data_IF_844252866060
#
_entry.id   IF_844252866060
#
_cell.length_a   1.000
_cell.length_b   1.000
_cell.length_c   1.000
_cell.angle_alpha   90.00
_cell.angle_beta   90.00
_cell.angle_gamma   90.00
#
_symmetry.space_group_name_H-M   'P 1'
#
loop_
_entity.id
_entity.type
_entity.pdbx_description
1 polymer ?
#
# COMPACT_ATOMS: atom_id res chain seq x y z
N UNK A 1 -2.38 33.85 -2.63
CA UNK A 1 -1.65 32.87 -1.35
C UNK A 1 -3.09 32.16 -1.11
N UNK A 2 -3.97 31.16 -1.78
CA UNK A 2 -5.10 31.20 -0.70
C UNK A 2 -4.59 29.55 -0.14
N UNK A 3 -5.09 30.22 0.72
CA UNK A 3 -4.83 29.09 1.94
C UNK A 3 -5.70 28.16 1.65
N UNK A 4 -5.20 26.69 1.00
CA UNK A 4 -6.15 25.74 1.11
C UNK A 4 -6.58 24.89 2.28
N UNK A 5 -7.71 25.06 2.63
CA UNK A 5 -8.07 25.00 3.80
C UNK A 5 -8.33 23.34 4.08
N UNK A 6 -6.97 22.18 4.41
CA UNK A 6 -7.60 20.62 4.66
C UNK A 6 -8.56 20.82 5.52
N UNK A 7 -9.42 19.79 4.80
CA UNK A 7 -10.97 19.91 5.44
C UNK A 7 -10.90 18.76 6.73
N UNK A 8 -11.13 19.78 7.58
CA UNK A 8 -11.08 19.30 8.69
C UNK A 8 -11.60 17.95 9.83
N UNK A 9 -11.21 16.99 8.60
CA UNK A 9 -11.76 15.95 8.58
C UNK A 9 -11.08 14.63 8.34
N UNK A 10 -10.25 15.01 7.95
CA UNK A 10 -8.69 13.66 7.64
C UNK A 10 -8.19 13.42 9.31
N UNK A 11 -8.19 12.36 9.41
CA UNK A 11 -7.66 11.70 10.35
C UNK A 11 -6.19 10.35 9.97
N UNK A 12 -4.92 10.94 10.05
CA UNK A 12 -3.91 10.75 9.35
C UNK A 12 -3.65 9.46 10.04
N UNK A 13 -3.61 8.68 9.37
CA UNK A 13 -2.88 7.34 10.33
C UNK A 13 -1.37 7.77 11.05
N UNK A 14 -0.96 7.17 12.23
CA UNK A 14 0.37 7.60 12.36
C UNK A 14 1.68 6.71 11.59
N UNK A 15 2.79 7.27 11.50
CA UNK A 15 3.87 6.76 10.87
C UNK A 15 3.93 5.31 11.14
N UNK A 16 3.87 5.21 12.56
CA UNK A 16 4.30 3.55 13.10
C UNK A 16 3.16 2.88 12.51
N UNK A 17 2.26 3.17 12.70
CA UNK A 17 0.89 2.14 11.92
C UNK A 17 1.06 2.23 10.52
N UNK A 18 1.62 2.92 9.83
CA UNK A 18 1.89 2.91 8.28
C UNK A 18 3.13 2.11 8.15
N UNK A 19 4.24 1.98 8.75
CA UNK A 19 5.49 1.70 9.18
C UNK A 19 4.92 -0.58 9.14
N UNK A 20 3.83 -0.31 10.06
CA UNK A 20 3.68 -1.81 10.82
C UNK A 20 2.81 -2.49 9.63
N UNK A 21 2.00 -1.44 8.75
CA UNK A 21 0.80 -2.07 7.66
C UNK A 21 1.76 -1.88 6.30
N UNK A 22 3.08 -1.27 6.09
CA UNK A 22 3.93 -1.80 5.26
C UNK A 22 4.64 -2.60 5.30
N UNK A 23 5.45 -3.35 6.66
CA UNK A 23 5.96 -4.58 6.85
C UNK A 23 4.73 -5.80 6.47
N UNK A 24 3.84 -5.80 7.03
CA UNK A 24 2.84 -6.60 6.81
C UNK A 24 3.07 -7.04 5.08
N UNK A 25 2.60 -5.48 4.54
CA UNK A 25 2.40 -5.84 2.80
C UNK A 25 3.64 -6.77 2.39
N UNK A 26 4.99 -6.63 2.96
CA UNK A 26 6.10 -6.90 2.51
C UNK A 26 6.02 -8.11 2.93
N UNK A 27 5.35 -8.72 3.47
CA UNK A 27 5.25 -10.47 3.80
C UNK A 27 4.58 -10.84 2.96
N UNK A 28 3.35 -10.27 2.30
CA UNK A 28 2.45 -10.43 1.32
C UNK A 28 3.16 -10.39 0.05
N UNK A 29 3.58 -9.49 0.20
CA UNK A 29 5.04 -10.17 -1.30
C UNK A 29 5.44 -10.44 -1.45
N UNK A 30 5.91 -10.79 -0.22
CA UNK A 30 7.10 -12.52 -0.32
C UNK A 30 6.35 -13.82 -0.35
N UNK A 31 5.13 -13.62 0.23
CA UNK A 31 3.86 -15.46 -0.32
C UNK A 31 3.90 -15.03 -1.56
N UNK A 32 3.12 -13.80 -2.59
CA UNK A 32 2.47 -13.63 -3.52
C UNK A 32 3.59 -13.75 -4.77
N UNK A 33 4.36 -12.93 -4.73
CA UNK A 33 5.08 -12.58 -5.28
C UNK A 33 6.80 -13.18 -5.69
N UNK A 34 7.09 -14.03 -5.00
CA UNK A 34 8.37 -14.32 -4.65
C UNK A 34 8.51 -15.99 -4.65
N UNK A 35 9.63 -16.68 -4.85
CA UNK A 35 9.57 -18.73 -4.44
C UNK A 35 10.28 -18.14 -2.75
N UNK A 36 9.91 -17.49 -2.08
CA UNK A 36 10.27 -17.33 -0.50
C UNK A 36 9.23 -18.47 0.73
N UNK A 37 10.09 -18.97 0.94
CA UNK A 37 9.03 -20.52 1.93
C UNK A 37 8.27 -19.80 2.72
N UNK A 38 7.00 -20.30 2.81
CA UNK A 38 6.03 -19.87 3.13
C UNK A 38 5.89 -19.95 4.73
N UNK A 39 6.60 -20.57 5.33
CA UNK A 39 6.81 -21.13 6.68
C UNK A 39 7.39 -19.91 7.41
N UNK A 40 8.67 -19.94 6.08
CA UNK A 40 10.07 -18.49 6.86
C UNK A 40 9.40 -17.12 7.06
N UNK A 41 8.04 -17.00 5.78
CA UNK A 41 7.74 -15.58 6.09
C UNK A 41 6.69 -15.69 7.18
N UNK A 42 6.07 -16.74 7.28
CA UNK A 42 5.28 -16.75 8.29
C UNK A 42 5.59 -16.22 10.08
N UNK A 43 6.68 -17.20 9.75
CA UNK A 43 8.08 -16.84 11.55
C UNK A 43 8.23 -15.49 11.58
N UNK A 44 8.55 -15.21 10.43
CA UNK A 44 8.71 -13.61 10.35
C UNK A 44 7.90 -13.02 10.55
N UNK A 45 6.78 -12.70 10.47
CA UNK A 45 5.44 -12.07 10.69
C UNK A 45 5.66 -12.30 12.69
N UNK A 46 5.40 -13.57 12.73
CA UNK A 46 5.06 -13.93 14.01
C UNK A 46 6.21 -13.01 14.88
N UNK A 47 7.25 -13.38 14.58
CA UNK A 47 8.61 -12.76 14.89
C UNK A 47 8.77 -11.14 15.40
N UNK A 48 8.16 -10.39 14.59
CA UNK A 48 8.16 -9.27 14.51
C UNK A 48 6.85 -8.70 14.90
N UNK A 49 5.99 -9.29 15.32
CA UNK A 49 4.68 -8.86 15.83
C UNK A 49 3.44 -8.29 15.09
N UNK A 50 3.64 -8.85 13.69
CA UNK A 50 3.00 -8.30 12.98
C UNK A 50 1.38 -9.20 12.61
N UNK A 51 1.61 -9.82 13.37
CA UNK A 51 -0.07 -11.26 13.16
C UNK A 51 -0.85 -10.33 13.39
N UNK A 52 -1.70 -9.68 14.54
CA UNK A 52 -2.71 -8.36 15.00
C UNK A 52 -2.78 -6.96 14.05
N UNK A 53 -1.63 -7.47 12.85
CA UNK A 53 -1.76 -5.96 11.99
C UNK A 53 -2.16 -6.75 10.88
N UNK A 54 -2.22 -8.02 10.32
CA UNK A 54 -2.86 -8.46 9.21
C UNK A 54 -4.45 -8.32 9.07
N UNK A 55 -4.91 -7.82 7.99
CA UNK A 55 -6.80 -7.66 7.71
C UNK A 55 -6.97 -9.05 8.01
N UNK A 56 -8.48 -9.86 8.18
CA UNK A 56 -9.20 -10.33 8.38
C UNK A 56 -8.64 -11.30 6.56
N UNK A 57 -8.85 -10.57 5.53
CA UNK A 57 -8.22 -11.30 3.99
C UNK A 57 -7.08 -11.60 4.11
N UNK A 58 -6.09 -10.88 4.52
CA UNK A 58 -4.51 -11.11 4.42
C UNK A 58 -4.20 -12.39 5.25
N UNK A 59 -4.53 -12.15 6.96
CA UNK A 59 -4.85 -13.71 7.87
C UNK A 59 -4.92 -14.95 6.86
N UNK A 60 -6.32 -14.92 6.39
CA UNK A 60 -7.12 -16.10 5.73
C UNK A 60 -5.85 -16.57 4.54
N UNK A 61 -5.26 -15.42 3.78
CA UNK A 61 -4.26 -16.20 2.97
C UNK A 61 -2.97 -16.21 3.23
N UNK A 62 -2.43 -16.12 4.58
CA UNK A 62 -1.36 -16.20 5.42
C UNK A 62 -1.27 -17.80 6.02
N UNK A 63 -2.63 -17.90 6.68
CA UNK A 63 -3.05 -18.99 6.84
C UNK A 63 -3.10 -20.52 5.95
N UNK A 64 -3.32 -20.03 4.63
CA UNK A 64 -3.54 -20.65 3.85
C UNK A 64 -2.51 -21.94 3.66
N UNK A 65 -2.55 -23.21 3.99
CA UNK A 65 -1.51 -24.20 3.41
C UNK A 65 -1.36 -24.22 1.89
N UNK A 66 -2.05 -24.16 1.47
CA UNK A 66 -2.32 -23.88 -0.34
C UNK A 66 -2.79 -22.81 -0.88
N UNK A 67 -2.32 -21.04 -1.04
CA UNK A 67 -3.51 -20.56 -1.57
C UNK A 67 -3.84 -20.84 -2.74
N UNK A 68 -5.30 -20.52 -3.37
CA UNK A 68 -5.20 -20.32 -4.94
C UNK A 68 -4.23 -19.70 -5.89
N UNK A 69 -4.42 -19.81 -7.18
CA UNK A 69 -3.87 -18.44 -8.16
C UNK A 69 -4.44 -17.57 -8.31
N UNK A 70 -5.72 -17.63 -7.64
CA UNK A 70 -6.69 -16.50 -8.18
C UNK A 70 -5.87 -15.55 -6.58
N UNK A 71 -6.17 -15.92 -5.72
CA UNK A 71 -5.55 -15.27 -4.84
C UNK A 71 -4.25 -14.99 -4.62
N UNK A 72 -2.98 -15.47 -5.01
CA UNK A 72 -1.45 -15.42 -5.51
C UNK A 72 -1.70 -14.23 -6.62
N UNK A 73 -2.62 -13.98 -7.39
CA UNK A 73 -2.81 -12.78 -8.27
C UNK A 73 -3.40 -11.55 -7.87
N UNK A 74 -4.31 -11.85 -6.88
CA UNK A 74 -4.88 -10.39 -6.28
C UNK A 74 -3.98 -10.28 -5.05
N UNK A 75 -3.61 -10.78 -4.25
CA UNK A 75 -2.58 -10.14 -3.41
C UNK A 75 -1.05 -9.90 -4.20
N UNK A 76 -0.86 -10.56 -5.30
CA UNK A 76 0.38 -9.74 -6.11
C UNK A 76 0.29 -8.07 -6.17
N UNK A 77 -1.15 -7.86 -6.45
CA UNK A 77 -0.95 -5.86 -6.46
C UNK A 77 -1.04 -5.74 -5.16
N UNK A 78 -0.85 -5.66 -4.20
CA UNK A 78 -0.64 -5.53 -2.99
C UNK A 78 0.62 -4.88 -3.12
N UNK A 79 1.86 -5.08 -4.16
CA UNK A 79 2.70 -4.52 -3.91
C UNK A 79 2.21 -3.00 -4.63
N UNK A 80 1.47 -2.79 -5.08
CA UNK A 80 1.27 -1.25 -5.55
C UNK A 80 0.62 -0.42 -4.18
N UNK A 81 -0.07 -1.28 -3.34
CA UNK A 81 -0.22 -0.47 -2.08
C UNK A 81 0.95 -0.60 -1.29
N UNK A 82 1.93 -1.38 -1.55
CA UNK A 82 3.60 -1.60 -0.62
C UNK A 82 4.25 0.36 -1.28
N UNK A 83 4.04 -0.01 -2.49
CA UNK A 83 4.37 1.52 -3.35
C UNK A 83 4.02 2.91 -2.47
N UNK A 84 2.74 3.24 -2.33
CA UNK A 84 2.09 4.44 -2.00
C UNK A 84 2.64 4.05 -0.51
N UNK A 85 2.38 3.01 0.15
CA UNK A 85 3.10 3.73 1.92
C UNK A 85 4.93 3.48 2.03
N UNK A 86 5.61 3.30 1.02
CA UNK A 86 7.16 3.30 0.82
C UNK A 86 7.35 5.24 0.70
N UNK A 87 6.47 5.54 -0.51
CA UNK A 87 6.82 6.55 -0.56
C UNK A 87 6.06 7.84 0.36
N UNK A 88 5.22 7.14 0.58
CA UNK A 88 4.54 8.27 2.12
C UNK A 88 5.47 7.87 3.42
N UNK A 89 6.29 7.15 3.48
CA UNK A 89 7.14 7.37 4.31
C UNK A 89 8.26 7.43 4.34
N UNK A 90 8.63 7.99 3.11
CA UNK A 90 9.72 9.10 3.01
C UNK A 90 10.99 8.66 2.68
N UNK A 91 10.79 7.16 1.92
CA UNK A 91 11.85 6.34 1.87
C UNK A 91 11.97 6.16 0.21
N UNK A 92 11.19 6.36 -0.58
CA UNK A 92 11.18 6.65 -2.19
C UNK A 92 10.59 8.14 -2.73
N UNK A 93 11.34 9.01 -3.29
CA UNK A 93 11.55 10.16 -3.43
C UNK A 93 10.14 10.80 -4.58
N UNK A 94 9.20 9.68 -5.37
CA UNK A 94 8.17 9.90 -6.18
C UNK A 94 7.77 8.73 -6.60
N UNK A 95 6.61 8.49 -6.81
CA UNK A 95 5.31 7.82 -7.14
C UNK A 95 5.87 7.04 -8.68
N UNK A 96 5.62 6.17 -8.85
CA UNK A 96 6.53 5.28 -10.27
C UNK A 96 4.86 6.06 -10.74
N UNK A 97 4.99 5.95 -12.50
CA UNK A 97 3.96 6.41 -13.47
C UNK A 97 2.37 5.23 -13.04
N UNK A 98 1.25 5.90 -13.42
CA UNK A 98 0.30 5.05 -13.22
C UNK A 98 0.10 4.10 -13.87
N UNK A 99 1.35 4.37 -15.20
CA UNK A 99 1.24 3.14 -16.22
C UNK A 99 1.98 1.88 -15.73
N UNK A 100 2.78 2.16 -15.11
CA UNK A 100 4.42 1.40 -14.94
C UNK A 100 3.65 0.67 -13.75
N UNK A 101 4.06 -0.86 -13.41
CA UNK A 101 3.95 -1.44 -11.65
C UNK A 101 4.69 -1.35 -10.96
N UNK A 102 4.99 -1.22 -9.51
CA UNK A 102 5.57 -1.05 -8.65
C UNK A 102 6.98 -1.67 -8.66
N UNK A 103 8.30 -1.00 -7.96
CA UNK A 103 9.39 -1.67 -7.86
C UNK A 103 9.14 -2.09 -6.19
N UNK A 104 9.47 -2.80 -5.70
CA UNK A 104 10.12 -3.29 -3.92
C UNK A 104 11.31 -2.83 -3.53
N UNK A 105 12.46 -2.57 -4.83
CA UNK A 105 13.82 -1.57 -4.18
C UNK A 105 13.40 -1.43 -3.25
N UNK A 106 13.02 0.03 -3.28
CA UNK A 106 12.98 0.92 -2.27
C UNK A 106 12.68 0.81 -0.76
N UNK A 107 11.12 -0.68 -0.37
CA UNK A 107 11.20 -0.84 0.37
C UNK A 107 12.29 -1.96 1.48
N UNK A 108 12.83 -2.88 0.05
CA UNK A 108 13.60 -3.66 0.24
C UNK A 108 15.26 -3.20 1.10
N UNK A 109 15.39 -2.14 0.27
CA UNK A 109 16.36 -1.51 0.91
C UNK A 109 16.71 -0.78 2.36
N UNK A 110 15.33 -0.77 2.56
CA UNK A 110 15.01 0.44 3.60
C UNK A 110 14.78 -1.03 4.97
N UNK A 111 14.03 -2.19 4.68
CA UNK A 111 14.14 -3.45 5.38
C UNK A 111 14.46 -4.66 4.52
N UNK A 112 15.34 -5.57 4.51
CA UNK A 112 15.68 -6.70 4.22
C UNK A 112 14.57 -7.80 4.06
N UNK A 113 14.49 -8.32 3.59
CA UNK A 113 13.43 -9.26 3.46
C UNK A 113 14.11 -10.78 4.09
N UNK A 114 13.27 -11.05 5.39
CA UNK A 114 12.89 -11.91 6.49
C UNK A 114 14.34 -11.68 7.77
N UNK A 115 14.49 -10.06 7.26
CA UNK A 115 15.82 -9.61 8.64
C UNK A 115 15.17 -9.13 9.75
N UNK A 116 14.82 -9.71 11.23
CA UNK A 116 14.45 -8.92 12.04
C UNK A 116 14.88 -7.08 12.51
N UNK A 117 16.19 -7.77 12.05
CA UNK A 117 16.86 -6.69 12.84
C UNK A 117 16.57 -4.92 11.88
N UNK A 118 16.51 -5.67 10.77
CA UNK A 118 16.20 -4.26 9.62
C UNK A 118 14.68 -4.01 10.06
N UNK A 119 13.79 -4.73 10.51
CA UNK A 119 12.41 -4.43 10.14
C UNK A 119 12.47 -3.49 11.47
N UNK A 120 13.08 -4.12 12.46
CA UNK A 120 12.89 -3.64 14.20
C UNK A 120 13.53 -1.97 13.55
N UNK A 121 14.64 -2.10 12.90
CA UNK A 121 15.44 -0.66 13.08
C UNK A 121 14.44 0.60 11.66
N UNK A 122 13.90 -0.26 11.04
CA UNK A 122 12.97 0.09 10.01
C UNK A 122 11.48 0.98 11.07
N UNK A 123 10.94 0.13 11.70
CA UNK A 123 9.93 0.97 12.57
C UNK A 123 10.60 1.88 13.41
N UNK A 124 11.35 1.99 13.53
CA UNK A 124 11.79 2.97 14.92
C UNK A 124 12.42 4.33 14.22
N UNK A 125 12.24 4.36 12.73
CA UNK A 125 13.21 5.27 11.74
C UNK A 125 11.64 5.84 11.20
N UNK A 126 11.06 5.35 10.84
CA UNK A 126 9.50 5.64 9.57
C UNK A 126 9.42 7.17 10.52
N UNK A 127 8.76 7.90 9.59
CA UNK A 127 8.02 9.13 9.55
C UNK A 127 7.11 9.28 8.18
N UNK A 128 6.48 10.16 8.63
CA UNK A 128 5.98 10.54 7.06
C UNK A 128 6.07 11.41 6.65
N UNK A 129 5.66 12.24 5.03
CA UNK A 129 5.23 12.94 4.66
C UNK A 129 4.35 13.90 5.17
N UNK A 130 4.72 15.33 4.92
CA UNK A 130 3.84 15.97 5.74
C UNK A 130 2.29 15.88 4.79
N UNK A 131 1.13 16.43 5.29
CA UNK A 131 -0.22 16.10 5.44
C UNK A 131 -0.47 16.87 4.09
N UNK A 132 0.41 18.27 3.77
CA UNK A 132 0.22 18.38 2.33
C UNK A 132 0.06 17.75 1.11
N UNK A 133 1.88 16.72 1.44
CA UNK A 133 2.05 16.34 0.15
C UNK A 133 1.50 15.33 -0.06
N UNK A 134 0.49 14.46 1.48
CA UNK A 134 -0.26 13.49 1.33
C UNK A 134 -1.54 13.80 0.55
N UNK A 135 -1.82 14.81 0.98
CA UNK A 135 -2.96 15.43 0.31
C UNK A 135 -3.09 15.83 -1.24
N UNK A 136 -2.13 16.24 -1.90
CA UNK A 136 -1.79 16.52 -2.86
C UNK A 136 -1.50 14.62 -3.73
N UNK A 137 -1.42 14.43 -3.19
CA UNK A 137 -0.96 12.91 -3.86
C UNK A 137 -2.50 12.04 -4.18
N UNK A 138 -2.99 12.28 -3.10
CA UNK A 138 -4.79 11.61 -3.16
C UNK A 138 -5.34 12.06 -3.83
N UNK A 139 -5.45 13.75 -4.11
CA UNK A 139 -5.99 14.45 -4.93
C UNK A 139 -5.46 13.55 -6.67
N UNK A 140 -4.06 13.75 -6.47
CA UNK A 140 -3.62 13.52 -8.11
C UNK A 140 -4.23 11.46 -8.39
N UNK A 141 -4.10 10.74 -7.16
CA UNK A 141 -4.19 9.31 -7.31
C UNK A 141 -6.08 9.37 -7.51
N UNK A 142 -6.73 10.01 -7.33
CA UNK A 142 -8.29 10.20 -6.71
C UNK A 142 -8.46 10.28 -9.05
N UNK A 143 -7.83 11.84 -9.18
CA UNK A 143 -8.23 12.44 -10.44
C UNK A 143 -7.79 10.81 -11.51
N UNK A 144 -6.71 10.49 -11.55
CA UNK A 144 -6.31 9.42 -12.27
C UNK A 144 -7.05 8.25 -12.14
N UNK A 145 -7.85 7.54 -11.20
CA UNK A 145 -8.55 6.92 -11.10
C UNK A 145 -10.11 6.74 -11.67
N UNK A 146 -10.50 8.10 -11.12
CA UNK A 146 -11.45 8.63 -11.91
C UNK A 146 -11.94 9.03 -13.43
N UNK A 147 -10.73 8.90 -13.96
CA UNK A 147 -10.37 9.18 -15.39
C UNK A 147 -10.22 7.67 -16.04
N UNK A 148 -9.66 6.68 -15.06
CA UNK A 148 -9.42 6.02 -15.21
C UNK A 148 -10.73 4.82 -15.91
N UNK A 149 -11.96 4.96 -14.40
CA UNK A 149 -13.12 4.20 -14.23
C UNK A 149 -13.91 5.20 -15.57
N UNK A 150 -13.97 6.60 -15.54
CA UNK A 150 -15.05 7.17 -16.69
C UNK A 150 -14.03 6.64 -18.50
N UNK A 151 -12.99 6.84 -18.65
CA UNK A 151 -12.69 6.08 -19.51
C UNK A 151 -13.49 4.59 -20.01
N UNK A 152 -13.39 3.69 -19.00
CA UNK A 152 -13.54 2.68 -18.67
C UNK A 152 -15.75 2.30 -19.26
N UNK A 153 -16.00 2.77 -18.48
CA UNK A 153 -17.90 2.96 -18.40
C UNK A 153 -17.78 3.39 -19.88
N UNK A 154 -17.14 4.67 -20.55
CA UNK A 154 -17.36 5.50 -21.64
C UNK A 154 -17.38 4.41 -23.00
N UNK A 155 -16.21 3.40 -22.78
CA UNK A 155 -15.61 2.47 -23.63
C UNK A 155 -14.65 3.24 -24.84
N UNK A 156 -14.01 4.67 -23.64
CA UNK A 156 -12.79 5.58 -24.69
C UNK A 156 -11.50 4.88 -24.25
N UNK A 157 -10.40 5.67 -24.66
CA UNK A 157 -9.53 5.66 -24.14
C UNK A 157 -8.97 6.97 -22.72
N UNK A 158 -8.87 6.78 -22.00
CA UNK A 158 -8.37 7.70 -21.03
C UNK A 158 -7.55 9.08 -21.51
N UNK A 159 -7.57 10.36 -21.24
CA UNK A 159 -7.08 11.23 -21.76
C UNK A 159 -5.66 11.83 -21.57
N UNK A 160 -4.99 11.40 -20.34
CA UNK A 160 -4.20 10.69 -19.92
C UNK A 160 -3.72 9.44 -19.40
N UNK A 161 -2.63 8.65 -19.74
CA UNK A 161 -2.30 7.21 -20.05
C UNK A 161 -2.38 6.93 -18.28
N UNK A 162 -2.85 5.66 -17.82
CA UNK A 162 -3.74 5.44 -16.49
C UNK A 162 -3.99 3.88 -16.76
N UNK A 163 -3.12 3.03 -15.95
CA UNK A 163 -3.65 1.84 -16.03
C UNK A 163 -4.89 1.46 -14.40
N UNK A 164 -5.69 1.03 -14.78
CA UNK A 164 -6.88 1.24 -14.24
C UNK A 164 -6.68 -0.11 -12.70
N UNK A 165 -5.93 -1.53 -13.20
CA UNK A 165 -5.45 -2.28 -12.02
C UNK A 165 -4.37 -1.83 -10.63
N UNK A 166 -3.47 -0.61 -11.91
CA UNK A 166 -2.70 -0.32 -11.04
C UNK A 166 -3.21 1.52 -10.03
N UNK A 167 -3.68 1.69 -10.62
CA UNK A 167 -4.63 2.87 -9.78
C UNK A 167 -5.55 2.63 -8.45
N UNK A 168 -6.25 1.54 -8.80
CA UNK A 168 -7.06 1.61 -7.80
C UNK A 168 -6.77 0.89 -6.75
N UNK A 169 -5.35 0.51 -6.82
CA UNK A 169 -4.42 -0.41 -5.64
C UNK A 169 -3.90 1.09 -4.76
N UNK A 170 -3.22 2.00 -5.46
CA UNK A 170 -2.83 2.95 -5.15
C UNK A 170 -3.66 4.13 -4.28
N UNK A 171 -4.87 3.84 -4.93
CA UNK A 171 -5.77 4.91 -4.26
C UNK A 171 -6.53 4.17 -2.77
N UNK A 172 -6.57 3.09 -2.77
CA UNK A 172 -6.95 2.60 -1.52
C UNK A 172 -6.18 2.36 -0.71
N UNK A 173 -4.31 2.69 -0.59
CA UNK A 173 -3.18 2.28 -0.13
C UNK A 173 -3.06 4.26 0.63
N UNK A 174 -3.71 5.27 -0.64
CA UNK A 174 -3.49 6.78 -0.10
C UNK A 174 -4.78 7.13 1.12
N UNK A 175 -6.05 6.54 0.27
CA UNK A 175 -7.02 6.66 1.27
C UNK A 175 -6.58 6.20 2.75
N UNK A 176 -6.29 4.69 2.89
CA UNK A 176 -6.34 4.19 4.00
C UNK A 176 -5.01 5.33 5.15
N UNK A 177 -4.36 5.70 4.45
CA UNK A 177 -3.60 6.43 5.21
C UNK A 177 -4.08 8.11 5.87
N UNK A 178 -5.05 8.46 4.56
CA UNK A 178 -5.94 9.86 5.12
C UNK A 178 -7.02 9.31 5.92
N UNK A 179 -7.66 8.44 6.33
CA UNK A 179 -8.83 7.73 6.75
C UNK A 179 -8.76 6.84 7.48
N UNK A 180 -7.37 5.50 7.49
CA UNK A 180 -7.42 4.63 8.29
C UNK A 180 -7.49 4.46 9.45
N UNK A 181 -7.71 5.30 10.38
CA UNK A 181 -8.56 5.70 12.06
C UNK A 181 -10.17 5.02 11.80
N UNK A 182 -10.12 5.61 11.05
CA UNK A 182 -11.85 5.26 10.72
C UNK A 182 -12.63 4.25 10.09
N UNK A 183 -11.77 3.70 8.82
CA UNK A 183 -11.96 2.48 8.18
C UNK A 183 -10.96 1.63 8.23
N UNK A 184 -11.39 0.13 8.38
CA UNK A 184 -10.32 -0.86 8.66
C UNK A 184 -9.74 -1.33 7.30
N UNK A 185 -8.49 -1.95 7.15
CA UNK A 185 -7.95 -2.19 5.86
C UNK A 185 -8.09 -2.60 4.80
N UNK A 186 -9.55 -3.94 5.11
CA UNK A 186 -10.08 -4.28 4.36
C UNK A 186 -11.20 -3.79 3.38
N UNK A 187 -11.85 -2.81 3.92
CA UNK A 187 -13.03 -1.80 3.67
C UNK A 187 -13.08 -1.01 3.04
N UNK A 188 -11.77 -0.03 2.98
CA UNK A 188 -11.69 0.99 2.63
C UNK A 188 -11.92 0.83 1.17
N UNK A 189 -12.83 2.25 1.11
CA UNK A 189 -13.18 2.79 -0.82
C UNK A 189 -12.37 3.11 -1.04
N UNK A 190 -12.57 3.38 -2.50
CA UNK A 190 -12.06 3.98 -3.65
C UNK A 190 -13.48 4.30 -4.88
N UNK A 191 -14.23 5.45 -4.35
CA UNK A 191 -15.17 5.70 -4.72
C UNK A 191 -14.69 7.22 -5.29
N UNK A 192 -15.39 7.20 -7.00
CA UNK A 192 -14.87 8.18 -7.89
C UNK A 192 -16.06 8.11 -9.16
#
# INVERSE_FOLDING_TARGET
MADEQISDDFKVVSAQAVGERALALFAIYMLSCTDTPRADVVHWIKSNNLWDSLSPKELNFVEAASPTEKQLINFSWHNERLHVLTWALDIIPKLASPIEQASVDGFQNASSPLNNDTAKRFLKTVKLRDEIELSEAANEIESHHWEARNANINNCQPKKPVNMEIIQERHHAINWILWGEVEDWDDVTTDT
#
